data_IF_327385162725
#
_entry.id   IF_327385162725
#
_cell.length_a   1.000
_cell.length_b   1.000
_cell.length_c   1.000
_cell.angle_alpha   90.00
_cell.angle_beta   90.00
_cell.angle_gamma   90.00
#
_symmetry.space_group_name_H-M   'P 1'
#
loop_
_entity.id
_entity.type
_entity.pdbx_description
1 polymer ?
#
# COMPACT_ATOMS: atom_id res chain seq x y z
N UNK A 1 26.30 3.21 7.91
CA UNK A 1 25.18 2.21 9.03
C UNK A 1 24.12 2.47 8.38
N UNK A 2 23.41 1.65 7.94
CA UNK A 2 22.32 2.19 6.74
C UNK A 2 20.85 1.13 8.01
N UNK A 3 20.30 2.21 8.66
CA UNK A 3 19.31 1.95 9.27
C UNK A 3 18.16 1.01 8.29
N UNK A 4 18.30 0.03 8.44
CA UNK A 4 17.19 -0.95 7.63
C UNK A 4 15.79 -0.57 8.62
N UNK A 5 15.18 0.32 7.73
CA UNK A 5 13.35 0.89 8.06
C UNK A 5 12.67 -0.24 8.32
N UNK A 6 12.49 -1.37 9.33
CA UNK A 6 11.50 -2.31 9.83
C UNK A 6 10.42 -1.40 9.30
N UNK A 7 10.00 -1.42 8.55
CA UNK A 7 8.13 -0.74 8.35
C UNK A 7 7.45 -1.54 9.05
N UNK A 8 6.68 -0.12 10.58
CA UNK A 8 5.94 -0.62 11.43
C UNK A 8 4.93 -1.05 10.92
N UNK A 9 4.46 -2.90 11.32
CA UNK A 9 3.40 -3.83 11.15
C UNK A 9 2.04 -3.42 11.58
N UNK A 10 1.17 -3.53 10.85
CA UNK A 10 -0.04 -3.19 11.19
C UNK A 10 -0.57 -3.42 12.29
N UNK A 11 -1.22 -2.54 13.69
CA UNK A 11 -1.07 -3.17 14.94
C UNK A 11 -1.84 -4.40 15.08
N UNK A 12 -2.87 -4.27 14.26
CA UNK A 12 -3.96 -5.30 14.56
C UNK A 12 -3.93 -6.92 13.75
N UNK A 13 -2.16 -6.74 13.19
CA UNK A 13 -2.28 -7.91 11.94
C UNK A 13 -1.18 -8.47 12.45
N UNK A 14 -0.72 -10.06 12.17
CA UNK A 14 0.76 -10.70 12.77
C UNK A 14 1.04 -10.92 11.03
N UNK A 15 1.04 -9.67 10.24
CA UNK A 15 0.87 -10.36 8.96
C UNK A 15 1.59 -9.22 8.23
N UNK A 16 2.66 -8.80 7.65
CA UNK A 16 3.08 -7.48 7.16
C UNK A 16 2.56 -7.44 5.59
N UNK A 17 2.77 -6.01 4.86
CA UNK A 17 1.87 -5.32 4.01
C UNK A 17 2.81 -6.36 2.69
N UNK A 18 2.01 -6.99 1.87
CA UNK A 18 2.74 -7.91 0.81
C UNK A 18 2.57 -7.25 -0.18
N UNK A 19 1.62 -6.02 -0.80
CA UNK A 19 1.75 -5.13 -1.85
C UNK A 19 0.65 -6.29 -3.07
N UNK A 20 -0.60 -6.75 -2.36
CA UNK A 20 -1.29 -7.74 -3.38
C UNK A 20 -2.57 -6.61 -4.16
N UNK A 21 -2.85 -5.43 -3.77
CA UNK A 21 -3.33 -4.42 -4.02
C UNK A 21 -4.97 -4.35 -3.58
N UNK A 22 -5.42 -5.30 -2.66
CA UNK A 22 -7.08 -5.61 -2.41
C UNK A 22 -7.40 -4.21 -1.92
N UNK A 23 -6.57 -3.61 -0.84
CA UNK A 23 -7.02 -2.49 -0.58
C UNK A 23 -7.24 -0.82 -0.95
N UNK A 24 -6.16 -0.86 -2.00
CA UNK A 24 -6.00 0.35 -2.60
C UNK A 24 -6.62 0.14 -3.87
N UNK A 25 -7.26 -0.42 -4.26
CA UNK A 25 -8.09 -0.83 -5.44
C UNK A 25 -9.94 -0.87 -4.94
N UNK A 26 -10.17 -1.62 -4.15
CA UNK A 26 -10.90 -1.40 -3.81
C UNK A 26 -11.27 0.06 -3.10
N UNK A 27 -11.12 0.45 -2.36
CA UNK A 27 -11.26 1.62 -1.91
C UNK A 27 -9.75 2.60 -1.66
N UNK A 28 -10.00 3.83 -2.46
CA UNK A 28 -8.87 4.56 -1.90
C UNK A 28 -8.50 5.48 -0.86
N UNK A 29 -7.06 5.11 0.08
CA UNK A 29 -7.06 5.92 1.34
C UNK A 29 -7.81 7.11 0.87
N UNK A 30 -7.25 7.56 2.87
CA UNK A 30 -7.75 9.03 3.09
C UNK A 30 -6.80 9.95 2.46
N UNK A 31 -5.52 9.50 3.06
CA UNK A 31 -4.36 10.28 1.73
C UNK A 31 -4.71 10.63 0.28
N UNK A 32 -5.30 9.68 -0.20
CA UNK A 32 -5.10 10.08 -1.78
C UNK A 32 -6.74 10.46 -2.08
N UNK A 33 -7.74 10.81 -0.99
CA UNK A 33 -8.60 11.68 -1.06
C UNK A 33 -8.32 13.07 -1.18
N UNK A 34 -7.60 13.05 0.11
CA UNK A 34 -7.33 14.54 0.40
C UNK A 34 -6.56 15.61 -0.96
N UNK A 35 -5.58 14.40 -1.78
CA UNK A 35 -5.03 14.88 -2.73
C UNK A 35 -5.74 14.91 -4.07
N UNK A 36 -6.20 13.65 -4.41
CA UNK A 36 -7.29 13.63 -5.66
C UNK A 36 -8.41 14.08 -5.57
N UNK A 37 -9.01 13.97 -4.61
CA UNK A 37 -10.72 13.75 -4.44
C UNK A 37 -10.66 12.28 -4.49
N UNK A 38 -11.50 12.27 -4.37
CA UNK A 38 -13.15 10.82 -4.80
C UNK A 38 -12.55 10.50 -6.10
N UNK A 39 -12.07 9.30 -6.71
CA UNK A 39 -11.97 8.52 -7.68
C UNK A 39 -11.73 7.02 -7.33
N UNK A 40 -11.79 6.38 -8.23
CA UNK A 40 -12.01 4.73 -8.39
C UNK A 40 -11.02 4.25 -7.85
N UNK A 41 -9.58 4.72 -8.01
CA UNK A 41 -8.24 4.10 -8.53
C UNK A 41 -7.18 5.20 -8.18
N UNK A 42 -6.33 5.31 -6.85
CA UNK A 42 -5.72 5.94 -6.23
C UNK A 42 -4.46 6.21 -7.53
N UNK A 43 -4.04 7.64 -7.96
CA UNK A 43 -3.07 8.08 -8.92
C UNK A 43 -1.41 7.45 -8.28
N UNK A 44 -1.29 7.34 -7.37
CA UNK A 44 -0.01 6.99 -6.84
C UNK A 44 -0.02 5.18 -7.09
N UNK A 45 -1.11 4.40 -6.96
CA UNK A 45 -0.74 3.12 -6.58
C UNK A 45 -0.09 2.40 -8.38
N UNK A 46 0.91 1.97 -8.16
CA UNK A 46 1.24 1.46 -9.58
C UNK A 46 1.45 -0.35 -9.08
N UNK A 47 1.45 -1.41 -10.45
CA UNK A 47 2.34 -2.39 -10.02
C UNK A 47 3.73 -2.31 -10.74
N UNK A 48 4.62 -2.78 -9.82
CA UNK A 48 5.58 -2.84 -9.70
C UNK A 48 6.29 -4.08 -10.34
N UNK A 49 6.56 -4.54 -11.64
CA UNK A 49 6.73 -5.69 -12.50
C UNK A 49 7.99 -6.60 -11.71
N UNK A 50 9.23 -5.65 -11.26
CA UNK A 50 10.29 -6.76 -10.44
C UNK A 50 9.91 -6.74 -9.11
N UNK A 51 9.21 -6.42 -8.72
CA UNK A 51 8.82 -6.83 -7.20
C UNK A 51 7.50 -7.65 -7.55
N UNK A 52 6.84 -7.98 -8.36
CA UNK A 52 5.74 -8.41 -8.58
C UNK A 52 4.41 -7.91 -7.59
N UNK A 53 4.67 -6.68 -7.24
CA UNK A 53 3.38 -6.81 -6.21
C UNK A 53 3.48 -5.57 -6.35
N UNK A 54 1.81 -4.76 -6.00
CA UNK A 54 1.70 -3.01 -5.83
C UNK A 54 2.24 -2.27 -4.96
N UNK A 55 2.66 -1.43 -5.61
CA UNK A 55 3.71 0.12 -4.83
C UNK A 55 2.75 1.05 -4.55
N UNK A 56 2.94 2.19 -3.72
CA UNK A 56 2.22 3.22 -3.23
C UNK A 56 3.36 4.11 -3.62
N UNK A 57 3.33 5.17 -4.22
CA UNK A 57 4.01 6.88 -4.79
C UNK A 57 4.46 7.63 -3.67
N UNK A 58 3.57 7.59 -2.67
CA UNK A 58 3.28 8.61 -1.42
C UNK A 58 3.90 7.47 -0.21
N UNK A 59 3.95 6.70 -0.74
CA UNK A 59 4.63 5.95 1.01
C UNK A 59 6.27 5.95 0.81
N UNK A 60 6.54 5.66 -0.68
CA UNK A 60 7.93 6.25 -1.19
C UNK A 60 8.40 7.16 -1.14
N UNK A 61 7.48 8.12 -1.16
CA UNK A 61 8.12 9.55 -1.36
C UNK A 61 9.03 9.75 -0.01
N UNK A 62 9.87 10.54 -0.28
CA UNK A 62 10.86 10.82 0.99
C UNK A 62 10.82 11.76 1.99
N UNK A 63 9.54 13.05 1.58
CA UNK A 63 9.06 13.79 2.39
C UNK A 63 7.93 13.35 2.63
N UNK A 64 6.70 13.28 2.16
CA UNK A 64 5.44 12.68 2.40
C UNK A 64 5.65 11.38 2.98
N UNK A 65 6.08 10.45 2.27
CA UNK A 65 5.67 8.78 3.15
C UNK A 65 6.13 8.73 5.00
N UNK A 66 7.04 9.14 5.59
CA UNK A 66 6.58 8.96 6.81
C UNK A 66 5.67 9.24 7.29
N UNK A 67 5.08 10.75 7.09
CA UNK A 67 3.42 10.88 7.69
C UNK A 67 2.53 10.06 7.09
N UNK A 68 2.71 9.24 5.64
CA UNK A 68 1.31 8.91 5.28
C UNK A 68 1.34 7.55 5.74
N UNK A 69 2.59 6.79 5.97
CA UNK A 69 2.77 4.89 6.39
C UNK A 69 2.25 5.23 8.00
N UNK A 70 2.40 6.27 9.01
CA UNK A 70 2.12 6.41 9.92
C UNK A 70 0.33 6.81 9.98
N UNK A 71 -0.15 8.08 9.56
CA UNK A 71 -1.78 7.71 9.20
C UNK A 71 -2.11 6.80 8.71
N UNK A 72 -1.38 5.86 7.57
CA UNK A 72 -2.25 4.52 7.44
C UNK A 72 -2.16 3.39 8.26
N UNK A 73 -1.05 3.77 8.93
CA UNK A 73 -0.46 2.42 9.71
C UNK A 73 0.24 1.51 8.96
N UNK A 74 0.95 1.68 8.28
CA UNK A 74 0.78 1.25 6.74
C UNK A 74 2.39 1.08 6.35
N UNK A 75 2.82 0.19 6.19
CA UNK A 75 4.09 0.55 5.33
C UNK A 75 4.20 0.25 4.32
N UNK A 76 3.43 0.25 3.60
CA UNK A 76 3.02 0.03 2.00
C UNK A 76 2.05 -0.53 1.87
N UNK A 77 1.23 -0.78 2.10
CA UNK A 77 -0.87 -1.33 1.79
C UNK A 77 -1.40 -2.08 2.94
N UNK A 78 -2.23 -2.90 2.47
CA UNK A 78 -3.51 -3.75 3.55
C UNK A 78 -3.09 -4.44 4.29
N UNK A 79 -3.55 -4.12 5.95
CA UNK A 79 -3.14 -4.98 7.01
C UNK A 79 -4.36 -6.53 6.85
N UNK A 80 -5.12 -6.57 6.04
CA UNK A 80 -6.64 -7.82 6.22
C UNK A 80 -5.69 -9.47 6.06
N UNK A 81 -5.48 -10.10 7.04
CA UNK A 81 -4.98 -10.96 7.12
C UNK A 81 -5.42 -12.54 6.62
N UNK A 82 -7.03 -12.42 6.51
CA UNK A 82 -7.80 -13.09 5.48
C UNK A 82 -8.33 -12.93 4.04
N UNK A 83 -7.92 -11.73 3.74
CA UNK A 83 -7.51 -11.35 2.17
C UNK A 83 -6.99 -12.56 1.61
N UNK A 84 -8.03 -13.11 0.31
CA UNK A 84 -7.56 -14.36 -0.29
C UNK A 84 -6.63 -14.03 -1.62
N UNK A 85 -6.46 -12.24 -1.93
CA UNK A 85 -4.90 -11.90 -2.65
C UNK A 85 -3.88 -12.05 -1.84
N UNK A 86 -3.93 -12.23 -0.70
CA UNK A 86 -2.49 -12.76 -0.35
C UNK A 86 -1.63 -13.82 -0.65
N UNK A 87 -2.47 -15.19 -1.20
CA UNK A 87 -1.70 -16.11 -2.09
C UNK A 87 -2.21 -15.83 -3.27
N UNK A 88 -2.28 -14.74 -4.31
CA UNK A 88 -2.49 -14.63 -5.87
C UNK A 88 -1.81 -13.13 -5.69
N UNK A 89 -1.03 -12.61 -5.75
CA UNK A 89 -0.29 -11.63 -6.09
C UNK A 89 -0.18 -11.27 -7.74
N UNK A 90 -0.62 -10.57 -7.75
CA UNK A 90 -0.71 -10.06 -9.36
C UNK A 90 -1.16 -9.18 -10.06
N UNK A 91 -1.07 -8.84 -11.51
CA UNK A 91 -1.85 -6.93 -11.45
C UNK A 91 -2.94 -7.59 -11.89
N UNK A 92 -3.56 -6.30 -11.69
CA UNK A 92 -5.19 -6.11 -11.75
C UNK A 92 -5.43 -5.04 -12.25
N UNK A 93 -5.18 -4.36 -13.01
CA UNK A 93 -4.37 -3.11 -13.66
C UNK A 93 -5.66 -3.45 -14.35
N UNK A 94 -6.05 -4.11 -15.49
CA UNK A 94 -6.95 -4.32 -16.43
C UNK A 94 -8.38 -5.59 -16.08
N UNK A 95 -8.41 -5.85 -14.22
CA UNK A 95 -9.13 -6.26 -14.05
C UNK A 95 -10.69 -5.38 -13.43
#
# INVERSE_FOLDING_TARGET
MSAAFRGRDCTLSTESCIGCGWCCLSDPCWDSHRRYGQRRRCPDLYWDDKRHRYMCGLMDDPEVGPAVRHAQDEGGGCCAPLNPWRQDVRNRDED
#
